data_IF_540831514006
#
_entry.id   IF_540831514006
#
_cell.length_a   1.000
_cell.length_b   1.000
_cell.length_c   1.000
_cell.angle_alpha   90.00
_cell.angle_beta   90.00
_cell.angle_gamma   90.00
#
_symmetry.space_group_name_H-M   'P 1'
#
loop_
_entity.id
_entity.type
_entity.pdbx_description
1 polymer ?
#
# COMPACT_ATOMS: atom_id res chain seq x y z
N UNK A 1 26.51 7.38 -8.93
CA UNK A 1 27.25 7.00 -7.66
C UNK A 1 26.16 8.22 -6.67
N UNK A 2 25.51 8.02 -5.55
CA UNK A 2 24.94 9.10 -4.98
C UNK A 2 23.22 8.81 -4.37
N UNK A 3 22.96 7.72 -4.70
CA UNK A 3 21.64 7.36 -4.63
C UNK A 3 21.00 6.52 -2.91
N UNK A 4 20.47 7.17 -2.36
CA UNK A 4 20.41 6.74 -0.93
C UNK A 4 19.28 5.13 -0.90
N UNK A 5 19.63 4.64 -0.48
CA UNK A 5 18.98 3.08 0.13
C UNK A 5 17.60 3.68 0.58
N UNK A 6 16.41 2.45 -0.21
CA UNK A 6 15.39 2.53 0.15
C UNK A 6 15.09 1.25 0.90
N UNK A 7 14.65 1.68 2.19
CA UNK A 7 14.06 0.04 2.57
C UNK A 7 12.43 -0.55 2.76
N UNK A 8 11.55 0.69 2.19
CA UNK A 8 10.54 0.55 2.03
C UNK A 8 9.76 1.37 0.65
N UNK A 9 9.25 0.31 -0.26
CA UNK A 9 8.68 1.22 -1.16
C UNK A 9 7.10 0.97 -1.04
N UNK A 10 5.86 1.94 -1.36
CA UNK A 10 4.84 1.50 -1.65
C UNK A 10 3.99 1.86 -2.77
N UNK A 11 3.21 1.20 -3.66
CA UNK A 11 2.67 1.51 -4.97
C UNK A 11 1.35 1.34 -4.59
N UNK A 12 0.34 2.63 -4.13
CA UNK A 12 -0.58 2.79 -4.03
C UNK A 12 -1.06 2.60 -6.07
N UNK A 13 -0.74 2.00 -6.47
CA UNK A 13 -1.41 2.15 -8.12
C UNK A 13 -1.58 0.84 -8.35
N UNK A 14 -1.93 0.48 -9.36
CA UNK A 14 -2.21 -0.51 -10.49
C UNK A 14 -2.85 -0.52 -11.95
N UNK A 15 -2.68 -1.81 -12.74
CA UNK A 15 -3.71 -2.21 -13.90
C UNK A 15 -4.21 -3.70 -14.00
N UNK A 16 -5.18 -3.65 -14.90
CA UNK A 16 -5.64 -5.41 -15.23
C UNK A 16 -5.13 -5.81 -16.57
N UNK A 17 -4.57 -6.83 -16.93
CA UNK A 17 -4.26 -7.24 -17.65
C UNK A 17 -5.08 -7.08 -18.91
N UNK A 18 -5.77 -6.66 -20.01
CA UNK A 18 -6.66 -6.44 -20.86
C UNK A 18 -6.67 -7.45 -21.53
N UNK A 19 -6.22 -8.96 -22.17
CA UNK A 19 -5.78 -9.95 -22.31
C UNK A 19 -5.46 -10.98 -21.46
N UNK A 20 -5.84 -11.24 -20.20
CA UNK A 20 -4.96 -12.41 -19.12
C UNK A 20 -4.30 -13.79 -19.39
N UNK A 21 -4.60 -14.32 -20.90
CA UNK A 21 -4.47 -15.45 -21.72
C UNK A 21 -2.49 -15.14 -21.93
N UNK A 22 -2.50 -13.82 -22.47
CA UNK A 22 -0.88 -14.02 -23.25
C UNK A 22 -0.15 -13.62 -21.80
N UNK A 23 0.34 -14.75 -21.44
CA UNK A 23 1.49 -14.87 -20.45
C UNK A 23 2.80 -14.20 -19.77
N UNK A 24 2.94 -14.05 -21.21
CA UNK A 24 4.18 -13.48 -21.56
C UNK A 24 4.69 -11.63 -21.20
N UNK A 25 3.07 -10.88 -21.07
CA UNK A 25 3.52 -9.24 -20.86
C UNK A 25 3.63 -8.84 -19.29
N UNK A 26 4.75 -9.40 -18.47
CA UNK A 26 5.55 -8.42 -17.33
C UNK A 26 6.61 -8.90 -16.52
N UNK A 27 7.57 -9.33 -17.36
CA UNK A 27 8.73 -9.64 -16.90
C UNK A 27 9.70 -8.41 -16.35
N UNK A 28 9.58 -7.43 -17.43
CA UNK A 28 9.98 -6.19 -17.01
C UNK A 28 9.63 -5.70 -15.90
N UNK A 29 8.24 -5.44 -15.40
CA UNK A 29 7.97 -5.14 -14.13
C UNK A 29 8.47 -5.46 -12.98
N UNK A 30 8.04 -7.13 -12.97
CA UNK A 30 8.35 -8.11 -12.00
C UNK A 30 10.12 -8.27 -11.65
N UNK A 31 10.52 -8.01 -12.40
CA UNK A 31 12.63 -7.99 -12.82
C UNK A 31 12.80 -6.81 -11.62
N UNK A 32 12.12 -5.56 -11.69
CA UNK A 32 12.25 -4.52 -11.46
C UNK A 32 12.38 -4.71 -10.03
N UNK A 33 10.78 -4.99 -9.60
CA UNK A 33 10.35 -5.32 -8.25
C UNK A 33 10.93 -6.38 -7.21
N UNK A 34 11.40 -7.54 -8.03
CA UNK A 34 12.41 -8.76 -7.80
C UNK A 34 13.73 -8.25 -7.40
N UNK A 35 14.31 -7.19 -8.19
CA UNK A 35 15.63 -6.54 -8.02
C UNK A 35 15.82 -5.54 -6.78
N UNK A 36 14.61 -5.10 -6.49
CA UNK A 36 14.39 -4.35 -4.92
C UNK A 36 14.02 -5.48 -4.07
N UNK A 37 13.68 -6.54 -4.41
CA UNK A 37 13.16 -7.20 -3.17
C UNK A 37 14.81 -8.08 -2.99
N UNK A 38 15.34 -8.23 -3.51
CA UNK A 38 16.84 -9.13 -3.55
C UNK A 38 17.81 -7.58 -3.13
N UNK A 39 17.30 -6.73 -2.93
CA UNK A 39 18.16 -5.80 -2.40
C UNK A 39 18.16 -5.43 -0.80
N UNK A 40 16.81 -6.08 -0.17
CA UNK A 40 16.37 -6.24 1.16
C UNK A 40 14.49 -5.29 1.20
N UNK A 41 14.46 -3.96 -0.37
CA UNK A 41 13.86 -3.22 -0.16
C UNK A 41 12.19 -4.47 -0.30
N UNK A 42 11.46 -3.98 0.78
CA UNK A 42 9.85 -4.54 0.70
C UNK A 42 9.30 -3.01 -0.25
N UNK A 43 8.85 -4.11 -1.09
CA UNK A 43 7.38 -3.47 -1.48
C UNK A 43 6.31 -3.94 -1.31
N UNK A 44 5.40 -2.72 -1.41
CA UNK A 44 3.67 -2.99 -0.26
C UNK A 44 3.24 -2.06 -1.55
N UNK A 45 2.01 -2.91 -1.94
CA UNK A 45 1.19 -2.70 -3.29
C UNK A 45 -0.69 -2.91 -3.10
N UNK A 46 -0.78 -2.20 -3.25
CA UNK A 46 -2.40 -1.71 -2.91
C UNK A 46 -3.44 -3.13 -3.96
N UNK A 47 -4.07 -3.38 -3.31
CA UNK A 47 -4.95 -4.07 -4.16
C UNK A 47 -6.17 -3.70 -4.75
N UNK A 48 -6.21 -2.48 -4.97
CA UNK A 48 -7.50 -2.20 -6.23
C UNK A 48 -8.72 -2.16 -5.40
N UNK A 49 -9.60 -1.32 -5.96
CA UNK A 49 -11.05 -0.83 -5.51
C UNK A 49 -12.30 -1.26 -5.99
N UNK A 50 -11.91 -1.98 -7.09
CA UNK A 50 -12.97 -2.56 -8.05
C UNK A 50 -14.14 -3.75 -7.39
N UNK A 51 -14.20 -3.81 -6.25
CA UNK A 51 -14.70 -5.23 -5.80
C UNK A 51 -14.84 -6.06 -6.13
N UNK A 52 -13.53 -6.97 -6.68
CA UNK A 52 -13.13 -7.92 -7.67
C UNK A 52 -12.34 -8.72 -6.73
N UNK A 53 -12.12 -9.99 -7.83
CA UNK A 53 -11.42 -10.88 -7.39
C UNK A 53 -10.52 -10.87 -8.61
N UNK A 54 -10.32 -10.67 -9.83
CA UNK A 54 -9.28 -10.62 -10.46
C UNK A 54 -8.38 -10.08 -10.28
N UNK A 55 -6.98 -9.71 -10.41
CA UNK A 55 -5.80 -9.78 -10.54
C UNK A 55 -5.47 -8.76 -10.73
N UNK A 56 -4.79 -7.47 -9.68
CA UNK A 56 -4.44 -6.39 -10.12
C UNK A 56 -2.85 -6.48 -9.59
N UNK A 57 -1.84 -6.03 -10.82
CA UNK A 57 -0.53 -5.80 -10.81
C UNK A 57 -0.48 -4.30 -10.69
N UNK A 58 0.45 -4.20 -9.99
CA UNK A 58 1.88 -5.29 -9.47
C UNK A 58 1.30 -5.68 -7.96
N UNK A 59 0.28 -5.87 -7.73
CA UNK A 59 -0.29 -6.45 -6.47
C UNK A 59 0.10 -7.74 -5.88
N UNK A 60 -0.71 -8.43 -7.56
CA UNK A 60 -1.16 -9.80 -8.09
C UNK A 60 0.86 -10.71 -8.01
N UNK A 61 1.27 -10.11 -8.08
CA UNK A 61 2.79 -10.51 -8.24
C UNK A 61 3.01 -11.00 -6.31
N UNK A 62 2.33 -11.01 -5.74
CA UNK A 62 2.69 -11.43 -4.55
C UNK A 62 2.82 -13.09 -4.62
N UNK A 63 3.07 -13.53 -3.62
CA UNK A 63 2.83 -15.38 -3.41
C UNK A 63 1.41 -15.81 -2.75
N UNK A 64 0.49 -16.08 -3.83
CA UNK A 64 -1.00 -16.24 -3.12
C UNK A 64 -0.87 -17.77 -2.39
N UNK A 65 -1.90 -17.43 -1.05
CA UNK A 65 -2.68 -18.16 -0.42
C UNK A 65 -2.93 -19.83 -0.75
N UNK A 66 -3.08 -20.16 -2.32
CA UNK A 66 -3.07 -21.52 -2.61
C UNK A 66 -2.06 -22.09 -3.30
N UNK A 67 -0.89 -21.10 -3.68
CA UNK A 67 0.48 -21.49 -3.93
C UNK A 67 0.07 -21.28 -5.63
N UNK A 68 -0.41 -20.38 -5.78
CA UNK A 68 -0.36 -20.12 -8.04
C UNK A 68 0.55 -18.71 -8.10
N UNK A 69 0.52 -18.18 -7.13
CA UNK A 69 1.48 -17.12 -7.49
C UNK A 69 2.79 -16.93 -7.45
N UNK A 70 3.48 -15.75 -7.41
CA UNK A 70 5.18 -15.72 -7.23
C UNK A 70 5.48 -17.35 -5.85
N UNK A 71 6.99 -17.54 -6.36
CA UNK A 71 7.18 -18.44 -5.34
C UNK A 71 7.68 -17.77 -4.40
N UNK A 72 8.08 -17.85 -2.69
CA UNK A 72 8.41 -17.41 -2.05
C UNK A 72 10.42 -17.89 -1.74
N UNK A 73 10.71 -17.04 -1.65
CA UNK A 73 12.40 -17.18 -1.63
C UNK A 73 12.96 -16.53 -0.31
N UNK A 74 13.58 -17.56 0.34
CA UNK A 74 15.01 -16.98 1.10
C UNK A 74 15.67 -15.48 0.99
N UNK A 75 16.51 -15.58 -0.26
CA UNK A 75 17.00 -14.57 -0.45
C UNK A 75 16.45 -12.68 -1.15
N UNK A 76 15.26 -13.07 -1.51
CA UNK A 76 14.20 -12.06 -2.12
C UNK A 76 13.15 -11.70 -0.68
N UNK A 77 12.76 -10.78 -0.93
CA UNK A 77 11.53 -9.85 -0.15
C UNK A 77 10.36 -9.91 -1.34
N UNK A 78 9.30 -10.82 -0.60
CA UNK A 78 7.89 -10.93 -1.59
C UNK A 78 7.50 -9.59 -1.41
N UNK A 79 7.01 -9.52 -3.06
CA UNK A 79 5.77 -8.36 -3.18
C UNK A 79 4.40 -8.22 -1.94
N UNK A 80 3.89 -7.38 -0.87
CA UNK A 80 3.27 -7.44 -0.05
C UNK A 80 1.71 -7.21 -0.67
N UNK A 81 0.39 -7.52 -1.24
CA UNK A 81 -0.79 -7.04 -1.87
C UNK A 81 -1.51 -6.90 -0.36
N UNK A 82 -1.92 -5.67 -0.50
CA UNK A 82 -2.65 -5.31 0.45
C UNK A 82 -4.21 -4.64 0.18
N UNK A 83 -5.34 -5.16 0.93
CA UNK A 83 -6.43 -5.17 0.84
C UNK A 83 -6.80 -3.57 2.12
N UNK A 84 -8.17 -3.54 1.72
CA UNK A 84 -8.34 -2.35 2.86
C UNK A 84 -10.03 -3.12 3.85
N UNK A 85 -10.01 -2.33 4.96
CA UNK A 85 -10.91 -2.57 5.86
C UNK A 85 -12.18 -1.24 6.60
N UNK A 86 -13.05 -1.54 6.68
CA UNK A 86 -13.77 -0.69 7.41
C UNK A 86 -13.03 -0.64 8.58
N UNK A 87 -14.21 0.26 9.37
CA UNK A 87 -13.43 1.09 10.78
C UNK A 87 -13.96 -0.02 12.07
N UNK A 88 -14.93 -1.28 11.32
CA UNK A 88 -15.72 -2.41 12.50
C UNK A 88 -14.60 -3.31 12.03
N UNK A 89 -13.37 -3.24 11.42
CA UNK A 89 -11.95 -4.53 10.91
C UNK A 89 -12.92 -5.61 10.01
N UNK A 90 -13.83 -5.33 9.15
CA UNK A 90 -14.51 -6.35 8.36
C UNK A 90 -13.91 -5.26 6.98
N UNK A 91 -14.08 -6.24 5.93
CA UNK A 91 -12.85 -5.75 4.62
C UNK A 91 -14.17 -5.25 3.67
N UNK A 92 -13.34 -3.78 3.58
CA UNK A 92 -14.29 -2.73 2.57
C UNK A 92 -15.05 -3.19 1.39
N UNK A 93 -15.93 -2.70 0.98
CA UNK A 93 -16.63 -3.44 -0.14
C UNK A 93 -16.33 -3.00 -1.40
N UNK A 94 -15.62 -1.89 -1.29
CA UNK A 94 -14.54 -1.86 -2.73
C UNK A 94 -13.24 -2.43 -2.64
N UNK A 95 -13.10 -2.84 -1.25
CA UNK A 95 -11.45 -3.69 -1.71
C UNK A 95 -11.96 -5.09 -2.65
N UNK A 96 -10.67 -5.14 -3.69
CA UNK A 96 -10.71 -6.55 -4.35
C UNK A 96 -10.03 -7.24 -2.86
N UNK A 97 -10.30 -8.62 -3.96
CA UNK A 97 -10.05 -9.34 -2.39
C UNK A 97 -9.53 -11.00 -3.58
N UNK A 98 -9.18 -11.93 -3.08
CA UNK A 98 -8.86 -13.37 -3.67
C UNK A 98 -7.43 -14.18 -2.93
N UNK A 99 -6.76 -15.01 -3.26
CA UNK A 99 -5.71 -15.75 -2.79
C UNK A 99 -4.27 -15.03 -2.71
N UNK A 100 -4.51 -14.18 -4.19
CA UNK A 100 -2.95 -13.40 -3.65
C UNK A 100 -3.06 -12.09 -3.26
N UNK A 101 -4.18 -11.51 -2.40
CA UNK A 101 -4.20 -10.44 -1.21
C UNK A 101 -3.79 -11.02 -0.31
N UNK A 102 -2.54 -10.85 0.67
CA UNK A 102 -2.12 -11.21 1.55
C UNK A 102 -2.37 -10.83 2.83
N UNK A 103 -2.44 -9.32 2.68
CA UNK A 103 -3.12 -9.14 4.38
C UNK A 103 -4.25 -7.69 4.12
N UNK A 104 -4.77 -7.42 5.18
CA UNK A 104 -5.17 -6.39 5.18
C UNK A 104 -5.37 -5.42 6.24
N UNK A 105 -5.82 -3.81 5.93
CA UNK A 105 -4.98 -3.03 7.10
C UNK A 105 -6.56 -1.63 6.58
N UNK A 106 -6.52 -0.80 7.60
CA UNK A 106 -7.66 0.24 7.97
C UNK A 106 -7.55 0.74 6.59
N UNK A 107 -8.51 0.71 5.48
CA UNK A 107 -8.25 1.68 4.35
C UNK A 107 -9.70 2.67 4.20
N UNK A 108 -10.60 2.60 4.62
CA UNK A 108 -12.00 3.22 4.93
C UNK A 108 -11.50 4.59 5.81
N UNK A 109 -12.15 5.43 5.71
CA UNK A 109 -12.57 6.52 6.18
C UNK A 109 -11.27 7.07 6.68
N UNK A 110 -10.02 7.31 6.38
CA UNK A 110 -8.60 7.40 7.15
C UNK A 110 -8.49 9.06 6.48
N UNK A 111 -8.26 9.87 7.46
CA UNK A 111 -8.08 11.34 8.07
C UNK A 111 -6.46 11.26 7.59
N UNK A 112 -5.77 12.03 6.80
CA UNK A 112 -4.81 12.56 6.11
C UNK A 112 -4.75 13.80 6.03
N UNK A 113 -3.65 14.47 5.54
CA UNK A 113 -2.81 15.80 5.39
C UNK A 113 -2.81 15.64 3.70
N UNK A 114 -3.43 17.01 3.15
CA UNK A 114 -3.22 16.44 1.05
C UNK A 114 -3.15 18.10 1.02
N UNK A 115 -2.93 18.30 0.27
CA UNK A 115 -2.62 19.77 -0.99
C UNK A 115 -3.64 20.36 -0.58
N UNK A 116 -4.04 21.92 0.09
CA UNK A 116 -4.97 22.38 -0.31
C UNK A 116 -6.22 22.66 -1.18
N UNK A 117 -7.19 22.25 -1.77
CA UNK A 117 -7.99 22.21 -2.70
C UNK A 117 -9.60 22.49 -1.79
N UNK A 118 -10.48 23.62 -2.91
CA UNK A 118 -11.44 23.54 -2.97
C UNK A 118 -12.26 22.75 -4.17
N UNK A 119 -12.79 21.72 -3.36
CA UNK A 119 -13.81 20.96 -5.11
C UNK A 119 -14.78 22.05 -5.28
N UNK A 120 -15.98 21.46 -5.96
CA UNK A 120 -17.08 21.97 -7.05
C UNK A 120 -18.50 21.46 -6.06
N UNK A 121 -18.38 21.09 -5.22
CA UNK A 121 -19.25 20.81 -3.80
C UNK A 121 -19.60 22.38 -2.99
N UNK A 122 -20.62 22.16 -2.35
CA UNK A 122 -20.94 23.21 -1.64
C UNK A 122 -21.38 23.02 -0.01
N UNK A 123 -21.34 23.20 1.08
CA UNK A 123 -22.22 22.95 2.53
C UNK A 123 -23.64 22.64 1.90
N UNK A 124 -24.22 21.78 2.66
CA UNK A 124 -25.27 21.25 2.57
C UNK A 124 -26.53 22.08 2.72
N UNK A 125 -26.14 23.36 3.65
CA UNK A 125 -27.28 24.22 4.36
C UNK A 125 -26.33 25.18 5.03
N UNK A 126 -26.36 26.55 4.74
CA UNK A 126 -25.61 27.85 5.25
C UNK A 126 -26.91 28.98 5.77
N UNK A 127 -26.81 29.38 6.73
CA UNK A 127 -27.18 30.61 7.49
C UNK A 127 -26.42 31.31 7.86
N UNK A 128 -27.18 32.77 8.71
CA UNK A 128 -26.44 33.53 9.29
C UNK A 128 -27.37 33.34 10.77
N UNK A 129 -26.47 33.49 11.47
CA UNK A 129 -27.28 34.00 13.20
C UNK A 129 -26.05 34.56 14.60
N UNK A 130 -26.61 35.75 14.75
CA UNK A 130 -25.27 36.09 15.52
C UNK A 130 -24.15 36.80 15.07
N UNK A 131 -24.91 37.24 13.41
CA UNK A 131 -23.21 38.00 12.75
C UNK A 131 -22.15 36.79 12.62
N UNK A 132 -23.01 35.77 12.62
CA UNK A 132 -21.96 34.57 12.01
C UNK A 132 -22.81 33.49 11.08
N UNK A 133 -21.63 33.74 10.21
CA UNK A 133 -22.07 32.46 8.93
C UNK A 133 -22.31 30.70 9.58
N UNK A 134 -23.05 30.60 9.56
CA UNK A 134 -23.20 28.80 10.10
C UNK A 134 -23.66 27.97 8.96
N UNK A 135 -22.45 26.95 8.58
CA UNK A 135 -23.34 26.21 7.74
C UNK A 135 -22.62 24.90 7.84
N UNK A 136 -23.32 23.38 7.18
CA UNK A 136 -22.61 22.12 7.14
C UNK A 136 -21.39 21.93 6.89
N UNK A 137 -20.69 20.88 6.49
CA UNK A 137 -19.52 20.68 6.05
C UNK A 137 -19.56 20.64 4.73
N UNK A 138 -18.84 21.19 4.11
CA UNK A 138 -18.80 20.95 3.06
C UNK A 138 -17.79 19.80 2.66
N UNK A 139 -18.08 18.96 1.76
CA UNK A 139 -17.49 17.84 1.82
C UNK A 139 -16.11 17.12 0.91
N UNK A 140 -16.30 18.39 0.03
CA UNK A 140 -15.12 18.48 -0.93
C UNK A 140 -14.18 20.15 -0.37
N UNK A 141 -14.56 20.60 0.52
CA UNK A 141 -13.31 21.55 0.73
C UNK A 141 -12.48 21.25 1.52
N UNK A 142 -10.79 20.96 1.00
CA UNK A 142 -9.47 20.27 1.68
C UNK A 142 -8.81 21.62 1.90
N UNK A 143 -9.46 22.87 2.25
CA UNK A 143 -8.90 24.10 2.10
C UNK A 143 -8.04 24.14 3.80
N UNK A 144 -8.82 23.13 4.80
CA UNK A 144 -7.89 22.99 5.85
C UNK A 144 -6.50 22.22 5.81
N UNK A 145 -6.37 21.75 4.85
CA UNK A 145 -4.72 20.49 4.59
C UNK A 145 -5.49 19.25 4.89
N UNK A 146 -6.47 18.75 5.42
CA UNK A 146 -6.67 17.75 5.83
C UNK A 146 -7.88 16.82 5.00
N UNK A 147 -7.92 15.81 4.49
CA UNK A 147 -8.94 15.08 4.01
C UNK A 147 -9.31 13.71 4.57
N UNK A 148 -10.74 13.39 4.46
CA UNK A 148 -11.01 11.90 4.79
C UNK A 148 -11.08 10.77 3.35
N UNK A 149 -10.86 10.36 3.87
CA UNK A 149 -10.66 9.54 2.11
C UNK A 149 -10.51 7.55 2.74
N UNK A 150 -11.09 6.89 1.25
CA UNK A 150 -11.31 5.52 1.58
C UNK A 150 -10.72 5.24 0.14
N UNK A 151 -9.87 3.83 0.31
CA UNK A 151 -9.21 3.11 -0.72
C UNK A 151 -8.27 1.98 -0.06
N UNK A 152 -8.48 1.17 -0.90
CA UNK A 152 -6.70 -0.26 -0.58
C UNK A 152 -5.76 0.87 -0.62
N UNK A 153 -5.62 2.25 -1.64
CA UNK A 153 -4.05 3.44 -1.47
C UNK A 153 -4.01 4.06 -0.41
N UNK A 154 -5.37 3.29 0.72
CA UNK A 154 -4.99 4.65 2.14
C UNK A 154 -4.42 3.16 2.69
N UNK A 155 -4.45 1.28 2.67
CA UNK A 155 -4.69 0.48 3.35
C UNK A 155 -2.71 0.20 3.29
N UNK A 156 -2.13 0.38 2.07
CA UNK A 156 -1.02 -0.01 1.63
C UNK A 156 -0.28 0.50 2.30
N UNK A 157 0.37 2.40 2.57
CA UNK A 157 1.26 2.73 3.09
C UNK A 157 0.66 2.74 5.00
N UNK A 158 -0.49 2.64 5.33
CA UNK A 158 -0.29 1.59 7.27
C UNK A 158 0.64 0.77 7.19
N UNK A 159 0.65 -0.21 6.29
CA UNK A 159 1.44 -1.74 6.20
C UNK A 159 3.04 -1.15 5.32
N UNK A 160 2.85 -0.43 4.75
CA UNK A 160 4.56 0.12 4.50
C UNK A 160 5.25 0.93 5.60
N UNK A 161 4.36 1.61 6.43
CA UNK A 161 4.50 2.33 7.95
C UNK A 161 4.73 1.43 9.11
N UNK A 162 4.25 0.04 9.21
CA UNK A 162 4.48 -0.80 9.64
C UNK A 162 5.59 -1.34 9.58
N UNK A 163 6.28 -1.54 8.65
CA UNK A 163 7.04 -2.33 8.17
C UNK A 163 8.34 -1.29 8.29
N UNK A 164 8.25 -0.32 8.24
CA UNK A 164 9.00 0.79 8.35
C UNK A 164 9.77 0.66 9.72
N UNK A 165 8.65 1.18 10.39
CA UNK A 165 8.82 1.36 12.21
C UNK A 165 9.61 0.31 12.48
N UNK A 166 9.41 -1.00 12.17
CA UNK A 166 10.03 -2.25 12.42
C UNK A 166 11.52 -2.54 12.37
N UNK A 167 11.78 -1.70 10.98
CA UNK A 167 13.53 -1.40 10.73
C UNK A 167 14.25 -0.89 11.04
N UNK A 168 13.30 0.33 11.64
CA UNK A 168 13.79 1.90 11.63
C UNK A 168 15.36 1.22 12.73
N UNK A 169 14.69 0.34 13.78
CA UNK A 169 15.95 0.64 14.95
C UNK A 169 17.01 -0.20 14.77
N UNK A 170 17.07 -1.75 13.86
CA UNK A 170 17.68 -2.83 12.92
C UNK A 170 18.28 -1.93 11.56
N UNK A 171 18.35 -0.99 11.39
CA UNK A 171 19.01 -0.58 10.05
C UNK A 171 20.67 -0.14 10.79
N UNK A 172 21.84 0.05 9.95
CA UNK A 172 23.46 -0.03 10.02
C UNK A 172 23.45 1.64 10.47
N UNK A 173 24.04 2.29 11.09
CA UNK A 173 24.49 3.61 10.62
C UNK A 173 24.56 4.47 8.75
N UNK A 174 23.94 5.58 9.18
CA UNK A 174 23.93 5.92 7.80
C UNK A 174 26.12 6.18 7.34
N UNK A 175 25.59 5.10 5.84
CA UNK A 175 27.17 5.24 5.48
C UNK A 175 27.95 3.88 5.96
N UNK A 176 27.76 3.38 6.99
CA UNK A 176 28.31 2.52 7.42
C UNK A 176 28.48 0.86 6.42
N UNK A 177 27.66 1.24 5.41
CA UNK A 177 27.15 0.06 4.65
C UNK A 177 26.47 -1.10 5.31
N UNK A 178 25.35 -1.91 3.93
CA UNK A 178 24.50 -2.73 4.42
C UNK A 178 25.24 -3.52 3.84
N UNK A 179 24.95 -5.18 3.49
CA UNK A 179 25.00 -6.31 2.67
C UNK A 179 23.42 -6.58 2.68
N UNK A 180 23.43 -6.91 1.00
CA UNK A 180 22.18 -7.42 0.62
C UNK A 180 21.42 -8.62 1.26
N UNK A 181 22.36 -9.40 2.17
CA UNK A 181 22.23 -10.85 2.74
C UNK A 181 21.57 -9.91 4.59
N UNK A 182 21.89 -9.51 4.95
CA UNK A 182 21.89 -8.67 6.14
C UNK A 182 20.44 -7.73 5.86
N UNK A 183 20.10 -7.15 4.82
CA UNK A 183 19.05 -6.25 4.42
C UNK A 183 17.47 -7.54 4.10
N UNK A 184 18.23 -8.20 3.08
CA UNK A 184 16.85 -9.49 3.14
C UNK A 184 16.39 -9.75 4.29
N UNK A 185 17.35 -10.29 5.13
CA UNK A 185 17.30 -11.12 6.23
C UNK A 185 16.09 -10.28 7.69
N UNK A 186 16.70 -9.00 7.56
CA UNK A 186 16.03 -7.99 8.35
C UNK A 186 14.80 -8.12 7.91
N UNK A 187 14.54 -7.14 6.43
CA UNK A 187 13.43 -7.28 6.09
C UNK A 187 12.31 -8.26 5.51
N UNK A 188 12.65 -9.71 5.76
CA UNK A 188 11.66 -10.99 6.41
C UNK A 188 11.16 -10.88 7.73
N UNK A 189 11.82 -10.47 8.62
CA UNK A 189 11.47 -10.47 9.65
C UNK A 189 10.36 -9.37 9.68
N UNK A 190 10.86 -8.33 9.27
CA UNK A 190 9.79 -7.28 9.34
C UNK A 190 8.30 -7.31 8.53
N UNK A 191 8.61 -7.70 7.28
CA UNK A 191 7.58 -8.62 6.33
C UNK A 191 6.48 -9.63 7.43
N UNK A 192 7.24 -10.63 7.55
CA UNK A 192 6.14 -11.73 8.43
C UNK A 192 5.48 -11.03 9.64
N UNK A 193 6.08 -10.21 10.26
CA UNK A 193 5.25 -9.54 11.40
C UNK A 193 4.63 -8.44 10.93
N UNK A 194 4.55 -7.98 9.83
CA UNK A 194 3.56 -6.99 9.54
C UNK A 194 2.26 -7.31 8.89
N UNK A 195 2.64 -8.98 7.90
CA UNK A 195 1.72 -9.30 7.35
C UNK A 195 1.49 -10.43 7.51
N UNK A 196 2.22 -11.11 7.92
CA UNK A 196 1.97 -13.03 8.20
C UNK A 196 2.30 -13.62 7.00
N UNK A 197 3.28 -13.08 5.77
CA UNK A 197 3.69 -13.69 4.75
C UNK A 197 4.95 -14.82 5.65
N UNK A 198 4.98 -15.83 5.68
CA UNK A 198 5.98 -16.28 5.97
C UNK A 198 7.02 -17.04 4.75
N UNK A 199 8.25 -17.22 5.14
CA UNK A 199 9.28 -18.15 4.17
C UNK A 199 8.79 -19.92 4.48
#
# INVERSE_FOLDING_TARGET
PGGKAIDVVNLSLGYYHETPDDKLEDPTLYDLLETLGTCGTAVVCSAGNDATARELYPAAFAPWRDGDGKPVRDDCLPVVSVGARNPNDTVALFSNTGPWVRCYDRGAALLSTIPKFQGGLEPPARTTADNRVREGIDPDDFSGGFALWSGTSFAAPLVAGKIAAQLVDALPAAGAGDSKKAAVSRGWKAVAEATGIGR
#
